data_IF_366400767102
#
_entry.id   IF_366400767102
#
_cell.length_a   1.000
_cell.length_b   1.000
_cell.length_c   1.000
_cell.angle_alpha   90.00
_cell.angle_beta   90.00
_cell.angle_gamma   90.00
#
_symmetry.space_group_name_H-M   'P 1'
#
loop_
_entity.id
_entity.type
_entity.pdbx_description
1 polymer ?
#
# COMPACT_ATOMS: atom_id res chain seq x y z
N UNK A 1 19.63 23.88 5.11
CA UNK A 1 18.04 24.80 4.66
C UNK A 1 16.77 23.63 4.36
N UNK A 2 17.36 22.45 4.01
CA UNK A 2 16.21 21.54 3.05
C UNK A 2 15.15 21.07 4.16
N UNK A 3 15.97 20.99 5.59
CA UNK A 3 16.00 20.18 6.72
C UNK A 3 13.90 20.35 7.48
N UNK A 4 13.70 21.39 7.08
CA UNK A 4 12.80 22.12 7.40
C UNK A 4 11.20 21.73 6.84
N UNK A 5 11.27 21.97 5.44
CA UNK A 5 10.48 21.31 4.60
C UNK A 5 9.78 19.53 4.55
N UNK A 6 11.24 19.09 4.54
CA UNK A 6 10.99 17.80 4.80
C UNK A 6 10.55 16.86 5.99
N UNK A 7 10.32 18.03 7.15
CA UNK A 7 9.75 17.13 8.06
C UNK A 7 8.56 17.88 8.03
N UNK A 8 8.03 19.02 7.45
CA UNK A 8 6.12 19.07 7.10
C UNK A 8 6.38 18.36 6.71
N UNK A 9 7.12 17.47 5.06
CA UNK A 9 6.15 16.66 3.85
C UNK A 9 5.85 15.75 4.81
N UNK A 10 6.90 14.92 5.88
CA UNK A 10 6.73 13.37 6.04
C UNK A 10 5.81 13.64 7.92
N UNK A 11 5.26 14.93 7.35
CA UNK A 11 4.21 14.94 8.58
C UNK A 11 2.71 14.10 8.48
N UNK A 12 2.53 13.39 8.41
CA UNK A 12 0.79 12.20 8.10
C UNK A 12 -0.50 13.08 9.04
N UNK A 13 -0.06 13.90 10.15
CA UNK A 13 -1.44 14.32 10.90
C UNK A 13 -1.91 15.91 10.22
N UNK A 14 -1.16 16.61 9.34
CA UNK A 14 -1.75 17.37 7.97
C UNK A 14 -1.74 17.29 7.10
N UNK A 15 -1.94 15.82 6.36
CA UNK A 15 -1.86 15.56 5.09
C UNK A 15 -3.54 15.45 4.41
N UNK A 16 -3.68 16.36 3.50
CA UNK A 16 -4.61 16.02 2.69
C UNK A 16 -5.00 15.46 1.33
N UNK A 17 -5.71 14.69 0.69
CA UNK A 17 -5.99 14.84 -0.52
C UNK A 17 -7.15 15.11 -1.41
N UNK A 18 -7.44 15.94 -2.12
CA UNK A 18 -8.50 16.86 -2.71
C UNK A 18 -9.60 17.16 -1.94
N UNK A 19 -8.81 17.66 -0.68
CA UNK A 19 -9.86 18.40 0.76
C UNK A 19 -10.02 17.10 1.82
N UNK A 20 -9.64 15.78 1.61
CA UNK A 20 -10.48 14.99 2.20
C UNK A 20 -9.27 14.36 3.24
N UNK A 21 -9.08 14.59 4.70
CA UNK A 21 -7.77 13.75 5.59
C UNK A 21 -7.27 12.70 5.10
N UNK A 22 -6.54 12.42 4.70
CA UNK A 22 -5.93 11.36 4.87
C UNK A 22 -4.42 10.70 5.41
N UNK A 23 -4.60 9.55 6.24
CA UNK A 23 -3.15 9.08 7.04
C UNK A 23 -1.75 9.00 6.41
N UNK A 24 -1.79 9.24 5.55
CA UNK A 24 0.16 8.93 4.99
C UNK A 24 0.10 10.48 4.74
N UNK A 25 1.64 10.81 4.65
CA UNK A 25 2.67 12.24 4.61
C UNK A 25 2.33 12.27 3.22
N UNK A 26 2.97 13.51 2.82
CA UNK A 26 3.37 13.90 1.42
C UNK A 26 4.34 13.44 0.91
N UNK A 27 5.38 12.57 1.39
CA UNK A 27 6.42 12.35 1.17
C UNK A 27 5.93 10.58 0.64
N UNK A 28 4.98 10.49 1.33
CA UNK A 28 4.37 8.65 0.61
C UNK A 28 3.56 8.84 0.17
N UNK A 29 2.90 9.96 -0.50
CA UNK A 29 2.07 10.28 -1.62
C UNK A 29 3.20 10.31 -2.79
N UNK A 30 4.05 11.31 -2.90
CA UNK A 30 5.55 11.41 -3.62
C UNK A 30 5.79 10.02 -3.97
N UNK A 31 6.33 8.57 -3.34
CA UNK A 31 6.65 7.84 -3.28
C UNK A 31 5.98 6.73 -4.19
N UNK A 32 4.30 6.92 -4.17
CA UNK A 32 2.98 5.90 -4.34
C UNK A 32 3.41 6.64 -6.28
N UNK A 33 3.34 8.29 -6.45
CA UNK A 33 3.29 8.85 -7.33
C UNK A 33 4.35 8.51 -8.55
N UNK A 34 5.88 8.18 -7.67
CA UNK A 34 6.81 8.26 -8.18
C UNK A 34 6.55 6.19 -9.04
N UNK A 35 5.85 5.40 -7.88
CA UNK A 35 5.84 3.97 -8.71
C UNK A 35 4.50 4.38 -9.49
N UNK A 36 3.65 4.93 -9.52
CA UNK A 36 2.80 4.70 -10.78
C UNK A 36 3.42 5.26 -11.92
N UNK A 37 4.04 6.22 -12.01
CA UNK A 37 4.93 6.84 -13.18
C UNK A 37 5.78 5.98 -14.05
N UNK A 38 6.60 4.41 -13.26
CA UNK A 38 6.76 3.68 -14.30
C UNK A 38 5.97 2.40 -14.16
N UNK A 39 5.40 2.04 -12.59
CA UNK A 39 4.54 0.74 -12.81
C UNK A 39 2.91 1.31 -13.23
N UNK A 40 2.66 0.48 -14.24
CA UNK A 40 1.02 0.66 -14.57
C UNK A 40 0.41 -0.45 -13.98
N UNK A 41 -0.27 -0.82 -12.78
CA UNK A 41 -1.00 -1.41 -12.63
C UNK A 41 -2.29 -1.81 -13.19
N UNK A 42 -2.75 -3.22 -13.08
CA UNK A 42 -3.87 -3.24 -13.68
C UNK A 42 -4.98 -3.40 -12.43
N UNK A 43 -4.27 -3.98 -11.57
CA UNK A 43 -5.04 -3.96 -10.05
C UNK A 43 -4.45 -3.55 -8.98
N UNK A 44 -4.81 -2.54 -8.42
CA UNK A 44 -4.21 -1.89 -6.70
C UNK A 44 -5.21 -2.94 -5.90
N UNK A 45 -4.34 -3.30 -5.26
CA UNK A 45 -5.38 -4.05 -3.76
C UNK A 45 -4.48 -3.20 -2.85
N UNK A 46 -5.56 -2.74 -2.09
CA UNK A 46 -5.16 -2.10 -0.45
C UNK A 46 -6.14 -2.35 0.46
N UNK A 47 -5.42 -3.15 1.52
CA UNK A 47 -5.65 -3.67 2.68
C UNK A 47 -5.67 -1.99 3.77
N UNK A 48 -6.75 -1.80 4.53
CA UNK A 48 -7.32 -0.29 4.96
C UNK A 48 -7.59 0.47 4.26
N UNK A 49 -8.92 0.65 4.28
CA UNK A 49 -9.42 1.85 3.43
C UNK A 49 -9.64 2.94 4.28
N UNK A 50 -9.49 3.39 5.42
CA UNK A 50 -9.76 4.32 6.29
C UNK A 50 -11.14 5.25 6.16
N UNK A 51 -10.79 6.49 5.69
CA UNK A 51 -11.42 7.32 5.05
C UNK A 51 -11.34 7.64 3.88
N UNK A 52 -11.13 6.75 2.81
CA UNK A 52 -10.91 6.51 1.38
C UNK A 52 -10.25 7.72 0.90
N UNK A 53 -9.84 8.60 1.46
CA UNK A 53 -8.51 9.55 0.61
C UNK A 53 -7.67 8.91 -0.08
N UNK A 54 -6.88 8.43 0.15
CA UNK A 54 -5.88 7.48 -0.49
C UNK A 54 -6.40 6.32 -1.72
N UNK A 55 -7.23 5.60 -1.22
CA UNK A 55 -8.17 5.02 -1.91
C UNK A 55 -8.37 6.12 -3.37
N UNK A 56 -9.61 6.88 -3.27
CA UNK A 56 -9.01 7.78 -4.09
C UNK A 56 -7.87 8.04 -4.77
N UNK A 57 -6.69 8.54 -4.27
CA UNK A 57 -5.93 8.85 -5.21
C UNK A 57 -5.04 7.21 -5.84
N UNK A 58 -4.89 6.49 -5.26
CA UNK A 58 -4.96 5.15 -6.18
C UNK A 58 -5.96 5.06 -7.19
N UNK A 59 -6.98 5.63 -6.95
CA UNK A 59 -8.24 5.39 -8.22
C UNK A 59 -7.79 6.19 -9.33
N UNK A 60 -7.40 7.12 -9.36
CA UNK A 60 -6.51 8.07 -10.47
C UNK A 60 -5.19 7.11 -10.83
N UNK A 61 -4.91 6.07 -10.70
CA UNK A 61 -4.14 5.23 -11.60
C UNK A 61 -4.15 4.06 -11.79
N UNK A 62 -5.35 3.38 -11.08
CA UNK A 62 -6.04 2.19 -11.77
C UNK A 62 -7.41 1.66 -11.26
N UNK A 63 -7.57 0.52 -11.48
CA UNK A 63 -8.80 -0.12 -10.79
C UNK A 63 -8.18 -0.47 -9.46
N UNK A 64 -8.93 -0.22 -8.33
CA UNK A 64 -8.44 -0.34 -7.16
C UNK A 64 -9.54 -1.56 -6.48
N UNK A 65 -8.82 -2.32 -5.73
CA UNK A 65 -10.29 -3.28 -4.73
C UNK A 65 -9.51 -2.88 -3.31
N UNK A 66 -10.30 -2.14 -2.36
CA UNK A 66 -10.15 -1.53 -0.80
C UNK A 66 -10.72 -2.80 0.31
N UNK A 67 -9.77 -2.95 1.14
CA UNK A 67 -10.48 -3.68 1.78
C UNK A 67 -10.70 -3.10 3.34
N UNK A 68 -11.59 -3.04 4.24
CA UNK A 68 -11.38 -2.73 5.65
C UNK A 68 -12.31 -3.82 6.29
N UNK A 69 -11.77 -3.59 7.77
CA UNK A 69 -13.17 -4.27 8.87
C UNK A 69 -14.07 -3.67 9.40
N UNK A 70 -14.02 -1.85 8.84
CA UNK A 70 -14.96 -1.20 9.58
C UNK A 70 -15.63 -0.56 8.83
N UNK A 71 -16.99 -0.54 8.30
CA UNK A 71 -17.70 0.11 7.29
C UNK A 71 -18.34 1.72 7.73
N UNK A 72 -17.52 2.77 6.95
CA UNK A 72 -16.73 3.87 7.09
C UNK A 72 -17.22 4.41 5.78
N UNK A 73 -18.15 6.04 6.36
CA UNK A 73 -18.72 6.78 5.04
C UNK A 73 -17.63 7.72 4.95
N UNK A 74 -17.53 7.10 3.30
CA UNK A 74 -16.72 7.70 2.47
C UNK A 74 -17.01 7.86 1.02
N UNK A 75 -16.59 8.44 0.09
CA UNK A 75 -16.74 9.01 -1.47
C UNK A 75 -16.66 7.79 -2.15
N UNK A 76 -17.38 7.28 -2.63
CA UNK A 76 -17.11 6.28 -3.75
C UNK A 76 -16.80 6.52 -4.87
N UNK A 77 -16.05 5.61 -5.93
CA UNK A 77 -15.56 5.88 -7.46
C UNK A 77 -15.97 4.74 -8.24
N UNK A 78 -16.45 4.74 -9.40
CA UNK A 78 -16.72 3.71 -10.15
C UNK A 78 -16.06 2.50 -10.48
N UNK A 79 -14.44 3.19 -10.48
CA UNK A 79 -13.24 2.01 -10.80
C UNK A 79 -12.43 1.83 -9.05
N UNK A 80 -13.70 1.31 -8.27
CA UNK A 80 -13.20 1.19 -6.67
C UNK A 80 -14.34 0.27 -6.27
N UNK A 81 -13.40 -1.33 -5.85
CA UNK A 81 -14.30 -2.49 -5.47
C UNK A 81 -14.18 -1.78 -4.05
N UNK A 82 -15.38 -1.48 -3.19
CA UNK A 82 -15.05 -1.53 -1.45
C UNK A 82 -16.00 -2.89 -0.49
N UNK A 83 -15.39 -3.27 -0.03
CA UNK A 83 -15.29 -4.71 0.42
C UNK A 83 -15.21 -4.34 2.50
N UNK A 84 -16.22 -4.72 2.71
CA UNK A 84 -16.03 -4.72 4.16
C UNK A 84 -15.87 -6.20 4.70
N UNK A 85 -14.61 -6.21 5.20
CA UNK A 85 -14.42 -8.01 5.95
C UNK A 85 -13.03 -7.80 6.50
N UNK A 86 -12.71 -9.32 7.10
CA UNK A 86 -11.42 -9.58 7.59
C UNK A 86 -10.43 -10.09 6.84
N UNK A 87 -8.85 -9.04 6.32
CA UNK A 87 -8.03 -9.69 5.15
C UNK A 87 -7.65 -10.93 5.45
N UNK A 88 -7.73 -11.54 6.69
CA UNK A 88 -7.36 -12.69 6.99
C UNK A 88 -8.50 -13.31 6.88
N UNK A 89 -9.48 -13.63 6.45
CA UNK A 89 -10.94 -14.39 6.67
C UNK A 89 -10.66 -15.54 4.92
N UNK A 90 -10.53 -16.83 5.67
CA UNK A 90 -9.74 -17.88 3.99
C UNK A 90 -10.58 -17.57 2.97
N UNK A 91 -11.71 -16.77 2.86
CA UNK A 91 -12.32 -16.96 1.71
C UNK A 91 -11.89 -15.57 1.16
N UNK A 92 -11.53 -14.61 1.86
CA UNK A 92 -11.25 -13.17 1.37
C UNK A 92 -9.36 -13.48 0.89
N UNK A 93 -9.07 -14.50 1.46
CA UNK A 93 -7.71 -14.63 0.89
C UNK A 93 -7.39 -15.72 -0.07
N UNK A 94 -8.50 -16.52 -0.46
CA UNK A 94 -8.68 -17.18 -1.72
C UNK A 94 -9.09 -15.54 -2.92
N UNK A 95 -10.15 -14.85 -2.48
CA UNK A 95 -10.17 -14.02 -3.73
C UNK A 95 -9.14 -13.08 -3.70
N UNK A 96 -8.54 -12.76 -3.03
CA UNK A 96 -7.35 -11.83 -3.35
C UNK A 96 -5.64 -12.39 -3.84
N UNK A 97 -5.65 -13.83 -4.15
CA UNK A 97 -5.45 -14.74 -4.38
C UNK A 97 -5.45 -14.98 -6.05
N UNK A 98 -6.59 -15.10 -6.31
CA UNK A 98 -7.35 -15.16 -7.35
C UNK A 98 -7.29 -14.17 -8.14
N UNK A 99 -7.29 -12.65 -7.71
CA UNK A 99 -7.48 -11.52 -8.38
C UNK A 99 -5.77 -11.17 -9.26
N UNK A 100 -5.18 -11.33 -7.78
CA UNK A 100 -3.51 -11.53 -7.95
C UNK A 100 -2.84 -12.43 -9.14
N UNK A 101 -3.43 -13.62 -9.31
CA UNK A 101 -3.40 -14.48 -10.34
C UNK A 101 -3.76 -14.21 -11.43
N UNK A 102 -4.99 -13.68 -11.87
CA UNK A 102 -5.84 -13.65 -12.85
C UNK A 102 -5.35 -11.38 -13.64
N UNK A 103 -4.74 -11.26 -13.03
CA UNK A 103 -3.96 -9.93 -13.41
C UNK A 103 -2.95 -9.79 -13.46
N UNK A 104 -2.29 -9.35 -14.42
CA UNK A 104 -1.16 -9.01 -15.35
C UNK A 104 0.11 -8.27 -14.48
N UNK A 105 -0.12 -7.21 -14.02
CA UNK A 105 0.32 -6.56 -13.04
C UNK A 105 -0.23 -5.98 -11.58
N UNK A 106 -0.13 -6.13 -10.64
CA UNK A 106 -0.80 -5.32 -9.03
C UNK A 106 0.02 -5.16 -8.85
N UNK A 107 -0.36 -4.01 -7.56
CA UNK A 107 0.15 -3.34 -6.83
C UNK A 107 -0.89 -3.40 -5.28
N UNK A 108 -0.03 -4.15 -4.16
CA UNK A 108 -0.60 -4.94 -2.92
C UNK A 108 0.24 -3.38 -1.85
N UNK A 109 -0.63 -2.97 -1.31
CA UNK A 109 -0.55 -2.24 -0.16
C UNK A 109 -1.21 -2.80 1.09
N UNK A 110 -0.15 -2.79 1.95
CA UNK A 110 -0.33 -3.48 3.03
C UNK A 110 -0.58 -1.96 4.36
N UNK A 111 -1.95 -1.73 4.90
CA UNK A 111 -2.14 -0.89 6.24
C UNK A 111 -3.38 -0.82 6.99
N UNK A 112 -3.47 -2.28 6.86
CA UNK A 112 -4.77 -2.48 7.72
C UNK A 112 -4.85 -3.06 9.58
N UNK A 113 -3.63 -2.76 9.86
CA UNK A 113 -3.36 -2.90 11.34
C UNK A 113 -2.45 -3.71 11.82
N UNK A 114 -2.36 -5.46 10.97
CA UNK A 114 -1.31 -6.21 11.33
C UNK A 114 -0.52 -6.38 10.00
N UNK A 115 0.20 -5.23 9.74
CA UNK A 115 0.89 -4.93 8.43
C UNK A 115 2.48 -6.43 8.49
N UNK A 116 2.76 -6.68 9.08
CA UNK A 116 3.53 -8.18 9.72
C UNK A 116 2.82 -9.37 8.88
N UNK A 117 1.60 -9.69 9.60
CA UNK A 117 0.97 -10.83 9.01
C UNK A 117 0.04 -10.70 7.97
N UNK A 118 0.15 -9.13 7.30
CA UNK A 118 -0.14 -8.93 6.11
C UNK A 118 0.61 -9.18 4.85
N UNK A 119 2.09 -8.75 4.99
CA UNK A 119 2.94 -9.20 4.53
C UNK A 119 3.34 -10.38 3.98
N UNK A 120 3.50 -10.97 5.04
CA UNK A 120 3.97 -11.96 5.26
C UNK A 120 2.72 -13.41 4.81
N UNK A 121 1.99 -12.98 5.24
CA UNK A 121 0.52 -13.76 4.18
C UNK A 121 0.69 -13.51 2.69
N UNK A 122 0.61 -12.11 2.39
CA UNK A 122 0.10 -11.84 0.74
C UNK A 122 1.38 -11.95 -0.20
N UNK A 123 2.39 -11.82 0.52
CA UNK A 123 3.75 -11.56 -0.53
C UNK A 123 3.84 -12.70 -1.22
N UNK A 124 3.61 -14.09 -0.56
CA UNK A 124 3.46 -15.26 -1.30
C UNK A 124 2.78 -15.42 -2.69
N UNK A 125 1.63 -14.84 -2.76
CA UNK A 125 1.30 -14.89 -3.85
C UNK A 125 1.16 -14.09 -4.87
N UNK A 126 2.19 -13.02 -4.69
CA UNK A 126 2.81 -12.47 -6.27
C UNK A 126 3.44 -12.85 -7.08
N UNK A 127 3.21 -12.30 -8.05
CA UNK A 127 4.11 -12.91 -9.61
C UNK A 127 5.03 -12.08 -9.63
N UNK A 128 6.03 -12.17 -10.25
CA UNK A 128 7.26 -11.39 -11.20
C UNK A 128 6.68 -10.70 -11.69
N UNK A 129 7.00 -9.25 -11.32
CA UNK A 129 6.61 -7.75 -11.54
C UNK A 129 5.74 -7.83 -10.53
N UNK A 130 4.92 -8.14 -9.91
CA UNK A 130 4.09 -7.43 -8.67
C UNK A 130 5.10 -6.76 -7.83
N UNK A 131 4.53 -5.73 -7.28
CA UNK A 131 4.79 -4.79 -6.42
C UNK A 131 3.95 -4.68 -5.05
N UNK A 132 4.45 -4.96 -4.03
CA UNK A 132 4.23 -4.84 -2.52
C UNK A 132 4.61 -3.58 -1.72
N UNK A 133 4.09 -2.72 -1.00
CA UNK A 133 4.00 -1.52 -0.15
C UNK A 133 3.75 -1.88 1.18
N UNK A 134 4.43 -1.55 2.30
CA UNK A 134 3.93 -1.75 3.37
C UNK A 134 4.26 -0.01 4.43
N UNK A 135 3.12 0.51 5.11
CA UNK A 135 2.84 1.70 5.65
C UNK A 135 4.21 1.22 6.90
N UNK A 136 4.00 2.75 7.61
CA UNK A 136 4.70 2.95 9.29
C UNK A 136 5.71 1.66 9.56
N UNK A 137 7.06 1.61 8.52
CA UNK A 137 7.89 1.06 8.28
C UNK A 137 8.74 2.16 9.98
N UNK A 138 9.31 0.97 9.88
CA UNK A 138 9.87 0.90 11.89
C UNK A 138 9.46 1.30 13.05
N UNK A 139 7.63 2.11 12.96
CA UNK A 139 7.05 1.50 13.37
C UNK A 139 6.16 0.56 13.86
N UNK A 140 5.73 0.17 13.20
CA UNK A 140 4.53 -0.97 13.39
C UNK A 140 5.46 -2.71 12.85
N UNK A 141 6.03 -2.35 11.42
CA UNK A 141 6.79 -3.29 10.61
C UNK A 141 8.58 -2.82 10.70
N UNK A 142 9.17 -4.18 10.65
CA UNK A 142 10.47 -3.95 10.22
C UNK A 142 11.05 -5.15 9.66
N UNK A 143 12.24 -4.53 9.10
CA UNK A 143 13.06 -5.85 8.19
C UNK A 143 13.03 -7.23 9.04
N UNK A 144 13.08 -7.22 10.28
CA UNK A 144 13.42 -8.72 10.92
C UNK A 144 11.81 -9.07 11.25
N UNK A 145 10.37 -8.35 10.92
CA UNK A 145 9.30 -9.64 11.34
C UNK A 145 9.21 -9.83 9.57
N UNK A 146 9.98 -9.36 8.52
CA UNK A 146 9.36 -9.84 6.99
C UNK A 146 11.07 -10.09 6.07
N UNK A 147 11.96 -10.52 6.76
CA UNK A 147 13.37 -11.02 6.36
C UNK A 147 13.49 -12.37 5.63
N UNK A 148 12.30 -13.34 6.43
CA UNK A 148 12.20 -14.68 5.95
C UNK A 148 11.09 -14.65 4.60
N UNK A 149 10.44 -14.07 4.86
CA UNK A 149 9.93 -14.08 3.65
C UNK A 149 10.43 -13.16 2.09
N UNK A 150 10.94 -11.58 2.28
CA UNK A 150 11.77 -11.37 1.35
C UNK A 150 12.53 -12.53 0.87
N UNK A 151 13.49 -13.37 1.57
CA UNK A 151 14.25 -14.60 1.01
C UNK A 151 13.68 -15.33 0.38
N UNK A 152 12.19 -16.15 0.85
CA UNK A 152 11.65 -16.98 0.35
C UNK A 152 11.09 -16.80 -0.76
N UNK A 153 10.54 -15.50 -0.95
CA UNK A 153 9.96 -15.40 -2.24
C UNK A 153 10.50 -14.34 -3.21
N UNK A 154 11.87 -14.18 -3.01
CA UNK A 154 12.60 -13.59 -3.91
C UNK A 154 12.66 -12.13 -3.91
N UNK A 155 11.88 -11.56 -2.99
CA UNK A 155 11.50 -10.08 -3.55
C UNK A 155 12.86 -9.15 -3.18
N UNK A 156 12.74 -8.03 -4.14
CA UNK A 156 13.93 -7.08 -4.67
C UNK A 156 13.16 -5.74 -3.23
N UNK A 157 14.13 -4.93 -3.06
CA UNK A 157 13.70 -3.81 -2.56
C UNK A 157 13.72 -2.91 -3.69
N UNK A 158 12.20 -2.06 -3.13
CA UNK A 158 11.83 -1.27 -4.77
C UNK A 158 11.70 0.12 -3.89
N UNK A 159 12.46 1.37 -4.35
CA UNK A 159 12.56 2.92 -4.24
C UNK A 159 12.61 2.99 -2.68
N UNK A 160 13.56 2.25 -2.39
CA UNK A 160 13.92 2.07 -0.52
C UNK A 160 14.51 3.27 -0.48
N UNK A 161 16.44 3.81 -1.17
CA UNK A 161 16.78 5.08 -1.27
C UNK A 161 16.03 6.40 -1.46
N UNK A 162 14.99 6.30 -2.11
CA UNK A 162 13.63 6.91 -2.20
C UNK A 162 13.06 7.62 -0.79
N UNK A 163 12.09 6.42 -0.21
CA UNK A 163 11.92 6.52 0.94
C UNK A 163 12.43 6.99 1.86
N UNK A 164 13.79 6.44 1.98
CA UNK A 164 14.85 7.02 3.50
C UNK A 164 15.13 8.26 2.73
N UNK A 165 15.01 8.72 1.58
CA UNK A 165 15.92 10.12 1.23
C UNK A 165 14.56 11.46 1.70
N UNK A 166 13.43 10.52 1.50
CA UNK A 166 12.11 11.89 1.87
C UNK A 166 11.99 11.48 3.56
N UNK A 167 11.84 10.49 4.22
CA UNK A 167 11.65 10.03 5.42
C UNK A 167 10.58 9.57 5.37
N UNK A 168 9.80 8.96 4.19
CA UNK A 168 8.86 8.20 3.90
C UNK A 168 8.58 6.91 5.16
N UNK A 169 7.51 7.05 5.37
CA UNK A 169 7.15 5.60 6.82
C UNK A 169 6.45 4.53 5.45
N UNK A 170 6.87 4.27 3.85
CA UNK A 170 6.79 3.42 3.22
C UNK A 170 7.91 2.62 2.59
N UNK A 171 8.18 1.43 2.54
CA UNK A 171 8.88 0.63 2.09
C UNK A 171 8.05 -0.15 1.28
N UNK A 172 8.93 -0.56 -0.10
CA UNK A 172 8.66 -1.32 -1.42
C UNK A 172 9.46 -2.41 -1.83
N UNK A 173 8.89 -3.43 -2.22
CA UNK A 173 9.47 -4.76 -2.82
C UNK A 173 8.87 -4.58 -4.15
N UNK A 174 9.38 -5.48 -5.30
CA UNK A 174 8.95 -5.86 -6.17
C UNK A 174 9.38 -7.65 -6.61
N UNK A 175 8.75 -8.56 -6.88
CA UNK A 175 8.81 -10.08 -7.09
C UNK A 175 9.86 -9.89 -8.53
#
# INVERSE_FOLDING_TARGET
>A
MITGYMKEMSNTLNSTFAGDEIAQSWSDLFIFERTFQEFKPDLIIELGTYLGALTHFFSLHGKVWTIDNMDRKFKKYDNVLYTIDEVFNPLMEGYIKCLIEHHRQVFFFCDNGNKIKEFNLYAQYLKKGDIIFVHDWENEIKMEDIQETINNEDLKPYLHELSEKYNSLLRGWIK
#
